data_IF_644792030363
#
_entry.id   IF_644792030363
#
_cell.length_a   1.000
_cell.length_b   1.000
_cell.length_c   1.000
_cell.angle_alpha   90.00
_cell.angle_beta   90.00
_cell.angle_gamma   90.00
#
_symmetry.space_group_name_H-M   'P 1'
#
loop_
_entity.id
_entity.type
_entity.pdbx_description
1 polymer ?
#
# COMPACT_ATOMS: atom_id res chain seq x y z
N UNK A 1 27.96 2.10 5.21
CA UNK A 1 27.53 0.39 4.92
C UNK A 1 26.43 0.89 4.63
N UNK A 2 25.80 -0.11 3.20
CA UNK A 2 24.34 -0.72 3.06
C UNK A 2 24.13 -1.69 3.88
N UNK A 3 23.13 -1.24 3.89
CA UNK A 3 22.26 -2.64 5.36
C UNK A 3 22.00 -3.37 3.96
N UNK A 4 21.98 -5.12 4.00
CA UNK A 4 21.67 -6.10 3.79
C UNK A 4 20.02 -5.87 3.61
N UNK A 5 19.50 -6.82 2.83
CA UNK A 5 17.92 -6.79 2.60
C UNK A 5 17.58 -7.44 4.17
N UNK A 6 17.89 -8.35 4.67
CA UNK A 6 17.30 -8.73 5.85
C UNK A 6 17.40 -7.98 6.61
N UNK A 7 18.62 -6.81 7.25
CA UNK A 7 18.86 -5.97 8.01
C UNK A 7 17.88 -4.47 7.64
N UNK A 8 17.21 -4.21 6.17
CA UNK A 8 16.62 -3.62 5.64
C UNK A 8 15.19 -3.83 6.44
N UNK A 9 14.43 -5.31 6.07
CA UNK A 9 13.45 -5.48 6.64
C UNK A 9 13.19 -5.53 7.94
N UNK A 10 14.27 -5.72 8.44
CA UNK A 10 14.07 -5.77 9.83
C UNK A 10 13.73 -4.12 10.24
N UNK A 11 14.81 -3.38 10.20
CA UNK A 11 14.60 -1.63 10.27
C UNK A 11 13.11 -1.17 9.57
N UNK A 12 12.72 -1.80 8.81
CA UNK A 12 11.35 -1.28 8.29
C UNK A 12 10.55 -1.25 9.64
N UNK A 13 10.31 -2.82 9.74
CA UNK A 13 9.46 -3.49 10.40
C UNK A 13 9.40 -3.06 12.18
N UNK A 14 10.61 -2.29 12.50
CA UNK A 14 10.83 -1.93 13.96
C UNK A 14 10.14 -0.27 13.92
N UNK A 15 9.92 0.09 12.18
CA UNK A 15 9.70 1.53 12.83
C UNK A 15 8.33 1.72 12.25
N UNK A 16 7.85 0.66 11.57
CA UNK A 16 6.38 0.32 11.11
C UNK A 16 5.78 -0.04 12.60
N UNK A 17 6.29 -0.68 13.41
CA UNK A 17 5.80 -1.05 14.36
C UNK A 17 5.22 -0.22 15.75
N UNK A 18 6.17 0.61 15.39
CA UNK A 18 6.54 1.94 16.22
C UNK A 18 5.39 2.77 16.28
N UNK A 19 4.24 3.18 15.17
CA UNK A 19 3.34 3.41 14.83
C UNK A 19 4.02 4.88 13.37
N UNK A 20 5.44 4.52 12.91
CA UNK A 20 5.78 5.72 12.33
C UNK A 20 5.55 5.24 10.93
N UNK A 21 5.94 6.56 9.83
CA UNK A 21 5.46 6.42 8.28
C UNK A 21 6.78 6.02 7.68
N UNK A 22 6.66 5.36 6.56
CA UNK A 22 7.78 4.88 5.61
C UNK A 22 7.68 5.31 4.25
N UNK A 23 8.74 5.53 3.45
CA UNK A 23 8.88 5.65 1.84
C UNK A 23 9.58 4.80 1.63
N UNK A 24 9.09 3.60 0.92
CA UNK A 24 9.38 2.18 0.33
C UNK A 24 8.77 1.92 -1.50
N UNK A 25 9.33 0.99 -1.89
CA UNK A 25 9.77 0.45 -2.82
C UNK A 25 8.37 -0.58 -3.21
N UNK A 26 7.49 -0.79 -3.91
CA UNK A 26 6.49 -1.47 -4.32
C UNK A 26 6.50 -2.27 -5.56
N UNK A 27 5.89 -3.04 -5.83
CA UNK A 27 5.39 -3.71 -7.10
C UNK A 27 4.61 -2.91 -8.33
N UNK A 28 4.81 -1.75 -7.98
CA UNK A 28 4.06 -0.53 -8.96
C UNK A 28 5.09 0.75 -8.86
N UNK A 29 5.08 1.56 -7.81
CA UNK A 29 6.01 2.73 -7.49
C UNK A 29 6.64 2.79 -6.76
N UNK A 30 7.37 4.11 -5.84
CA UNK A 30 7.48 4.03 -4.64
C UNK A 30 6.44 4.65 -4.09
N UNK A 31 6.44 3.99 -2.70
CA UNK A 31 4.81 4.58 -2.09
C UNK A 31 5.27 5.00 -0.65
N UNK A 32 4.29 5.87 -0.20
CA UNK A 32 4.44 6.21 1.24
C UNK A 32 2.78 5.38 2.15
N UNK A 33 3.67 4.69 3.17
CA UNK A 33 2.68 3.84 4.10
C UNK A 33 3.04 3.55 5.47
N UNK A 34 1.95 3.09 6.35
CA UNK A 34 2.40 2.86 7.51
C UNK A 34 1.56 1.47 8.15
N UNK A 35 1.54 1.13 8.86
CA UNK A 35 0.87 -0.18 9.84
C UNK A 35 -0.82 0.44 9.45
N UNK A 36 -1.46 -0.77 8.26
CA UNK A 36 -2.52 0.38 7.97
C UNK A 36 -3.79 -0.41 9.18
N UNK A 37 -3.50 -0.73 10.49
CA UNK A 37 -4.17 -0.90 11.16
C UNK A 37 -4.18 0.20 12.67
N UNK A 38 -3.40 1.19 12.24
CA UNK A 38 -3.00 2.18 13.39
C UNK A 38 -3.51 3.66 12.56
N UNK A 39 -4.51 4.41 13.34
CA UNK A 39 -5.54 5.49 12.59
C UNK A 39 -4.34 6.96 12.65
N UNK A 40 -3.47 6.60 13.74
CA UNK A 40 -2.29 7.58 14.17
C UNK A 40 -1.73 8.01 12.94
N UNK A 41 -1.12 6.43 12.57
CA UNK A 41 -0.31 6.70 11.81
C UNK A 41 -1.09 6.45 10.54
N UNK A 42 -2.07 6.63 9.98
CA UNK A 42 -2.77 6.42 8.52
C UNK A 42 -3.23 8.14 9.01
N UNK A 43 -3.12 9.35 9.89
CA UNK A 43 -3.68 10.05 10.11
C UNK A 43 -1.85 11.17 9.57
N UNK A 44 -1.39 10.46 10.33
CA UNK A 44 0.20 11.02 9.28
C UNK A 44 0.55 10.78 7.96
N UNK A 45 -0.07 9.86 7.65
CA UNK A 45 0.54 9.75 5.68
C UNK A 45 -0.31 10.72 5.19
N UNK A 46 -1.90 10.77 6.13
CA UNK A 46 -2.30 12.15 4.80
C UNK A 46 -2.23 13.33 4.95
N UNK A 47 -1.25 13.45 5.97
CA UNK A 47 -0.53 14.79 6.35
C UNK A 47 0.63 15.00 5.53
N UNK A 48 1.57 13.34 5.49
CA UNK A 48 2.75 14.02 4.29
C UNK A 48 2.59 14.14 3.18
N UNK A 49 1.29 13.93 2.66
CA UNK A 49 0.76 13.53 1.27
C UNK A 49 0.49 15.11 1.09
N UNK A 50 0.25 15.72 1.79
CA UNK A 50 -0.77 17.53 2.04
C UNK A 50 -2.22 16.47 1.24
N UNK A 51 -2.98 14.87 1.62
CA UNK A 51 -4.28 14.45 0.89
C UNK A 51 -5.12 14.80 1.73
N UNK A 52 -6.35 14.95 0.95
CA UNK A 52 -7.46 15.24 1.87
C UNK A 52 -7.83 13.64 2.29
N UNK A 53 -8.58 13.50 3.30
CA UNK A 53 -9.38 12.23 4.00
C UNK A 53 -10.33 12.32 3.44
N UNK A 54 -10.61 12.05 2.40
CA UNK A 54 -11.89 11.88 1.76
C UNK A 54 -11.13 10.97 0.32
N UNK A 55 -9.91 11.11 0.41
CA UNK A 55 -9.49 10.22 -0.31
C UNK A 55 -8.66 8.89 0.56
N UNK A 56 -9.51 7.55 0.08
CA UNK A 56 -8.98 6.56 0.92
C UNK A 56 -7.48 6.31 0.72
N UNK A 57 -7.19 5.39 1.47
CA UNK A 57 -5.38 4.68 1.28
C UNK A 57 -5.88 3.23 0.92
N UNK A 58 -5.29 2.83 0.03
CA UNK A 58 -4.53 1.59 -0.61
C UNK A 58 -3.96 0.66 0.83
N UNK A 59 -4.36 -0.43 0.72
CA UNK A 59 -3.89 -1.31 1.75
C UNK A 59 -3.19 -2.55 1.04
N UNK A 60 -1.88 -3.05 1.51
CA UNK A 60 -1.53 -3.95 0.83
C UNK A 60 -1.33 -5.37 1.88
N UNK A 61 -1.55 -6.66 1.23
CA UNK A 61 -1.33 -7.77 2.02
C UNK A 61 -0.65 -8.19 1.09
N UNK A 62 0.16 -9.67 1.68
CA UNK A 62 1.67 -10.20 1.44
C UNK A 62 0.71 -11.74 0.54
N UNK A 63 -0.44 -11.75 1.19
CA UNK A 63 -1.47 -13.03 0.47
C UNK A 63 -2.70 -12.80 -0.18
N UNK A 64 -3.35 -13.33 -0.90
CA UNK A 64 -4.91 -13.63 -0.85
C UNK A 64 -6.05 -13.93 0.46
N UNK A 65 -4.93 -14.88 1.12
CA UNK A 65 -5.79 -15.72 1.90
C UNK A 65 -5.92 -14.53 2.78
N UNK A 66 -5.35 -13.37 3.08
CA UNK A 66 -5.29 -12.97 4.25
C UNK A 66 -6.29 -11.54 3.90
N UNK A 67 -6.97 -11.75 2.86
CA UNK A 67 -8.14 -11.11 2.93
C UNK A 67 -9.09 -11.38 3.48
N UNK A 68 -9.52 -12.34 3.53
CA UNK A 68 -10.48 -12.78 4.84
C UNK A 68 -10.42 -12.10 6.19
N UNK A 69 -9.03 -11.30 6.34
CA UNK A 69 -8.96 -10.97 7.84
C UNK A 69 -9.16 -9.47 7.93
N UNK A 70 -9.31 -8.93 6.87
CA UNK A 70 -9.76 -7.45 6.55
C UNK A 70 -11.04 -6.95 5.57
N UNK A 71 -11.78 -7.59 4.88
CA UNK A 71 -12.65 -7.44 4.56
C UNK A 71 -13.96 -8.83 5.09
N UNK A 72 -14.91 -8.01 5.18
CA UNK A 72 -16.06 -8.63 6.07
C UNK A 72 -16.62 -10.04 5.15
N UNK A 73 -16.67 -9.53 4.01
CA UNK A 73 -17.22 -10.55 3.01
C UNK A 73 -16.64 -10.55 1.50
N UNK A 74 -15.49 -11.64 1.54
CA UNK A 74 -14.93 -11.52 0.18
C UNK A 74 -15.79 -12.44 -0.99
N UNK A 75 -15.85 -11.84 -1.97
CA UNK A 75 -17.11 -12.31 -2.99
C UNK A 75 -15.76 -13.60 -3.33
N UNK A 76 -16.23 -14.87 -4.23
CA UNK A 76 -15.40 -15.48 -4.16
C UNK A 76 -14.56 -15.30 -5.64
N UNK A 77 -15.03 -14.58 -6.63
CA UNK A 77 -14.48 -14.08 -8.12
C UNK A 77 -13.15 -13.47 -8.01
N UNK A 78 -13.29 -12.82 -6.61
CA UNK A 78 -11.79 -11.77 -6.41
C UNK A 78 -10.67 -13.03 -6.42
N UNK A 79 -10.61 -14.36 -5.50
CA UNK A 79 -9.38 -15.18 -5.62
C UNK A 79 -8.87 -15.27 -7.10
N UNK A 80 -9.94 -15.42 -8.27
CA UNK A 80 -10.08 -16.47 -9.36
C UNK A 80 -8.88 -14.90 -9.77
N UNK A 81 -10.16 -13.37 -10.22
CA UNK A 81 -9.34 -12.53 -10.84
C UNK A 81 -7.83 -12.03 -10.18
N UNK A 82 -7.53 -12.29 -8.93
CA UNK A 82 -6.14 -12.25 -8.68
C UNK A 82 -5.20 -13.12 -8.85
N UNK A 83 -5.71 -14.33 -8.90
CA UNK A 83 -4.77 -14.83 -9.48
C UNK A 83 -4.47 -14.97 -11.28
N UNK A 84 -5.38 -14.57 -11.75
CA UNK A 84 -5.41 -14.89 -13.84
C UNK A 84 -4.61 -13.06 -13.72
N UNK A 85 -4.43 -12.35 -12.98
CA UNK A 85 -3.71 -10.50 -13.45
C UNK A 85 -2.64 -10.90 -13.47
N UNK A 86 -1.99 -10.73 -14.87
CA UNK A 86 -1.17 -10.28 -14.91
C UNK A 86 -0.13 -8.92 -14.61
N UNK A 87 -0.90 -7.98 -14.06
CA UNK A 87 -0.57 -6.88 -13.86
C UNK A 87 -1.00 -6.06 -12.28
N UNK A 88 -0.69 -5.26 -11.56
CA UNK A 88 -0.86 -5.39 -10.25
C UNK A 88 -2.11 -4.86 -9.93
N UNK A 89 -3.16 -5.60 -9.48
CA UNK A 89 -4.45 -5.60 -9.74
C UNK A 89 -4.88 -4.84 -7.91
N UNK A 90 -5.58 -3.98 -7.64
CA UNK A 90 -6.31 -3.44 -6.50
C UNK A 90 -7.60 -3.78 -6.49
N UNK A 91 -8.43 -4.48 -5.38
CA UNK A 91 -9.98 -4.50 -5.46
C UNK A 91 -10.41 -3.86 -4.51
N UNK A 92 -11.20 -2.89 -5.09
CA UNK A 92 -12.11 -1.84 -3.66
C UNK A 92 -13.31 -3.31 -3.51
N UNK A 93 -13.15 -3.59 -2.09
CA UNK A 93 -14.62 -4.38 -1.24
C UNK A 93 -15.21 -3.44 -0.57
N UNK A 94 -16.53 -3.80 -0.69
CA UNK A 94 -18.05 -3.43 -0.08
C UNK A 94 -17.35 -2.81 1.54
N UNK A 95 -17.12 -3.75 2.49
CA UNK A 95 -16.96 -3.67 3.69
C UNK A 95 -15.29 -4.14 4.17
N UNK A 96 -14.58 -2.74 5.38
CA UNK A 96 -13.06 -3.87 5.61
C UNK A 96 -13.74 -3.80 7.29
N UNK A 97 -12.98 -4.97 8.02
CA UNK A 97 -12.23 -5.01 8.98
C UNK A 97 -11.13 -5.19 9.80
N UNK A 98 -10.93 -4.76 10.63
CA UNK A 98 -10.10 -4.94 11.75
C UNK A 98 -8.65 -3.90 11.23
N UNK A 99 -9.05 -2.79 10.43
CA UNK A 99 -8.15 -2.21 9.47
C UNK A 99 -8.40 -0.54 10.76
N UNK A 100 -7.78 0.15 10.37
CA UNK A 100 -7.67 1.84 11.10
C UNK A 100 -9.00 2.53 10.58
N UNK A 101 -9.96 2.96 10.95
CA UNK A 101 -10.94 3.24 11.17
C UNK A 101 -11.31 4.37 9.23
N UNK A 102 -10.10 5.46 9.61
CA UNK A 102 -9.48 6.67 8.76
C UNK A 102 -8.97 5.59 7.34
N UNK A 103 -8.72 4.56 6.71
CA UNK A 103 -8.39 3.86 5.97
C UNK A 103 -9.34 4.56 4.42
N UNK A 104 -10.61 4.69 4.96
CA UNK A 104 -11.89 4.92 4.08
C UNK A 104 -12.91 5.81 4.69
N UNK A 105 -13.39 6.73 3.87
CA UNK A 105 -14.68 7.47 4.75
C UNK A 105 -15.62 6.45 4.53
N UNK A 106 -16.00 5.61 3.53
CA UNK A 106 -17.40 4.63 3.25
C UNK A 106 -17.45 3.36 3.33
N UNK A 107 -16.45 3.03 5.18
CA UNK A 107 -15.98 1.44 5.39
C UNK A 107 -15.41 0.74 4.13
N UNK A 108 -15.74 1.05 2.84
CA UNK A 108 -15.23 0.03 1.57
C UNK A 108 -13.33 -0.16 1.77
N UNK A 109 -12.72 -0.55 1.42
CA UNK A 109 -11.50 -1.09 1.11
C UNK A 109 -11.14 -1.12 -0.13
N UNK A 110 -9.73 -0.56 -0.44
CA UNK A 110 -8.87 -0.70 -1.89
C UNK A 110 -8.18 -1.89 -1.11
N UNK A 111 -7.71 -3.26 -1.90
CA UNK A 111 -6.72 -3.79 -1.07
C UNK A 111 -6.40 -4.87 -2.42
N UNK A 112 -4.54 -4.38 -2.25
CA UNK A 112 -3.74 -5.25 -3.35
C UNK A 112 -2.92 -6.21 -2.94
N UNK A 113 -3.31 -7.19 -3.03
CA UNK A 113 -1.87 -8.19 -2.52
C UNK A 113 -0.94 -8.18 -3.62
N UNK A 114 0.28 -7.77 -2.71
CA UNK A 114 1.39 -7.24 -3.16
C UNK A 114 2.28 -8.34 -4.03
N UNK A 115 3.05 -7.99 -5.38
CA UNK A 115 3.73 -8.91 -5.94
C UNK A 115 5.30 -8.18 -5.93
N UNK A 116 5.91 -8.40 -4.58
CA UNK A 116 7.32 -7.80 -4.46
C UNK A 116 7.61 -8.45 -3.27
N UNK A 117 8.99 -8.47 -3.01
CA UNK A 117 9.57 -9.46 -1.99
C UNK A 117 9.59 -8.79 -0.80
N UNK A 118 10.34 -7.69 -1.11
CA UNK A 118 10.58 -6.64 0.09
C UNK A 118 9.43 -6.01 1.11
N UNK A 119 8.12 -6.12 0.21
CA UNK A 119 6.44 -5.96 0.85
C UNK A 119 6.40 -7.02 1.58
N UNK A 120 6.11 -8.46 1.20
CA UNK A 120 5.96 -9.33 1.43
C UNK A 120 6.70 -9.93 2.26
N UNK A 121 7.98 -9.65 2.71
CA UNK A 121 8.50 -10.39 3.95
C UNK A 121 8.47 -8.80 5.45
N UNK A 122 8.14 -7.48 4.94
CA UNK A 122 7.68 -6.68 5.89
C UNK A 122 6.55 -6.85 6.55
N UNK A 123 5.07 -7.32 5.32
CA UNK A 123 4.23 -7.67 5.99
C UNK A 123 3.76 -8.99 6.74
N UNK A 124 4.87 -9.84 6.34
CA UNK A 124 4.96 -11.14 7.05
C UNK A 124 5.34 -10.96 8.92
N UNK A 125 6.46 -10.02 8.28
CA UNK A 125 7.13 -10.25 9.89
C UNK A 125 6.73 -9.28 10.71
N UNK A 126 5.97 -8.14 10.23
CA UNK A 126 5.07 -6.98 10.70
C UNK A 126 3.47 -7.44 11.63
N UNK A 127 3.14 -8.59 10.43
CA UNK A 127 1.73 -9.48 10.93
C UNK A 127 0.62 -8.67 10.42
N UNK A 128 0.35 -7.89 9.97
CA UNK A 128 -0.27 -6.53 9.94
C UNK A 128 -0.20 -5.82 8.16
N UNK A 129 -1.45 -5.57 7.47
CA UNK A 129 -1.10 -5.09 6.19
C UNK A 129 -0.22 -3.71 6.63
N UNK A 130 0.05 -3.34 5.65
CA UNK A 130 0.54 -2.25 5.59
C UNK A 130 -0.11 -0.76 4.32
N UNK A 131 -0.37 0.56 4.75
CA UNK A 131 -1.03 1.45 3.43
C UNK A 131 0.04 1.64 2.20
N UNK A 132 -0.49 1.63 1.53
CA UNK A 132 0.29 2.08 0.16
C UNK A 132 -0.38 3.63 -0.45
N UNK A 133 0.26 4.71 -1.23
CA UNK A 133 0.05 6.03 -1.88
C UNK A 133 1.13 6.40 -2.49
N UNK A 134 0.79 6.99 -4.01
CA UNK A 134 2.15 6.99 -4.64
C UNK A 134 3.11 8.16 -3.88
N UNK A 135 4.46 8.08 -4.17
CA UNK A 135 5.27 8.73 -3.40
C UNK A 135 5.19 10.43 -3.63
N UNK A 136 4.10 10.95 -3.87
CA UNK A 136 4.20 12.41 -4.73
C UNK A 136 3.19 12.89 -3.81
N UNK A 137 3.04 14.31 -3.60
CA UNK A 137 2.62 15.15 -2.87
C UNK A 137 0.61 15.12 -4.07
N UNK A 138 -0.20 15.33 -3.48
CA UNK A 138 -1.57 15.13 -3.31
C UNK A 138 -1.68 16.04 -4.89
N UNK A 139 -2.14 15.29 -6.21
CA UNK A 139 -2.62 16.57 -7.35
C UNK A 139 -1.19 16.23 -8.43
N UNK A 140 0.23 15.97 -7.53
CA UNK A 140 1.27 16.47 -8.56
C UNK A 140 1.06 14.75 -9.31
N UNK A 141 1.93 14.53 -10.12
CA UNK A 141 2.26 13.87 -11.05
C UNK A 141 2.86 12.51 -10.04
N UNK A 142 2.84 11.32 -10.66
CA UNK A 142 3.21 10.15 -9.88
C UNK A 142 5.07 9.85 -10.06
N UNK A 143 5.81 10.40 -8.97
CA UNK A 143 7.65 9.72 -9.40
C UNK A 143 7.40 8.70 -9.88
N UNK A 144 8.78 8.46 -11.16
CA UNK A 144 8.57 7.01 -11.89
C UNK A 144 9.93 6.88 -11.46
N UNK A 145 11.13 7.21 -10.87
CA UNK A 145 12.11 6.55 -10.35
C UNK A 145 11.89 7.11 -8.71
N UNK A 146 13.39 6.70 -8.18
CA UNK A 146 13.56 7.32 -6.46
C UNK A 146 14.17 8.88 -6.42
N UNK A 147 14.46 8.96 -7.74
CA UNK A 147 15.15 10.30 -8.15
C UNK A 147 14.65 11.70 -7.88
N UNK A 148 13.16 11.26 -8.57
CA UNK A 148 12.00 12.17 -8.90
C UNK A 148 11.22 11.87 -8.08
N UNK A 149 11.18 11.70 -6.53
CA UNK A 149 10.81 11.87 -5.54
C UNK A 149 11.25 13.28 -4.78
N UNK A 150 10.30 13.86 -4.52
CA UNK A 150 10.39 15.49 -4.10
C UNK A 150 11.24 14.96 -3.06
N UNK A 151 12.19 16.31 -2.02
CA UNK A 151 12.74 16.13 -0.99
C UNK A 151 11.68 16.67 0.19
N UNK A 152 10.55 17.45 -0.12
CA UNK A 152 9.53 17.25 0.56
C UNK A 152 8.97 16.01 1.24
N UNK A 153 8.81 15.00 0.67
CA UNK A 153 7.95 13.77 0.38
C UNK A 153 9.19 12.92 1.24
N UNK A 154 10.74 12.71 1.21
CA UNK A 154 11.72 12.49 1.63
C UNK A 154 11.78 12.50 2.97
N UNK A 155 11.62 14.02 3.35
CA UNK A 155 11.94 14.77 4.39
C UNK A 155 10.75 14.50 5.67
N UNK A 156 9.52 14.58 4.74
CA UNK A 156 8.11 14.37 5.87
C UNK A 156 7.79 13.01 6.31
N UNK A 157 8.56 11.91 5.75
CA UNK A 157 8.36 10.50 6.22
C UNK A 157 9.47 10.46 7.58
N UNK A 158 9.25 9.23 8.67
CA UNK A 158 9.75 8.73 9.40
C UNK A 158 11.07 8.07 9.31
N UNK A 159 10.94 7.27 7.83
CA UNK A 159 12.18 6.12 7.32
C UNK A 159 12.07 6.29 6.00
N UNK A 160 12.85 6.93 4.74
CA UNK A 160 13.37 6.24 4.24
C UNK A 160 14.10 5.19 3.85
N UNK A 161 13.48 3.65 2.78
CA UNK A 161 14.00 2.55 2.52
C UNK A 161 14.92 2.70 1.70
N UNK A 162 16.34 1.89 2.28
CA UNK A 162 17.58 2.18 1.73
C UNK A 162 17.72 1.02 0.16
N UNK A 163 16.97 0.47 0.09
CA UNK A 163 17.05 -0.42 -1.38
C UNK A 163 16.25 -0.15 -2.68
N UNK A 164 16.96 -0.01 -3.44
CA UNK A 164 16.45 -0.15 -4.92
C UNK A 164 16.35 1.26 -5.42
N UNK A 165 16.97 1.96 -4.34
CA UNK A 165 17.16 3.70 -4.75
C UNK A 165 17.77 3.72 -6.72
N UNK A 166 18.45 2.79 -7.32
CA UNK A 166 19.15 3.02 -8.97
C UNK A 166 18.21 2.27 -9.63
N UNK A 167 17.06 1.54 -8.83
CA UNK A 167 16.12 0.64 -10.22
C UNK A 167 15.46 1.49 -11.02
N UNK A 168 15.80 1.44 -12.30
CA UNK A 168 15.35 1.62 -12.96
C UNK A 168 13.91 0.81 -13.90
N UNK A 169 13.55 0.15 -12.89
CA UNK A 169 11.96 -0.26 -12.91
C UNK A 169 10.67 0.48 -13.56
N UNK A 170 10.19 0.29 -14.83
CA UNK A 170 9.18 1.45 -15.70
C UNK A 170 8.29 0.95 -14.37
N UNK A 171 7.26 2.23 -13.73
CA UNK A 171 6.55 2.14 -12.64
C UNK A 171 5.14 1.70 -13.08
N UNK A 172 4.31 0.60 -12.80
CA UNK A 172 3.06 1.10 -13.76
C UNK A 172 2.01 0.61 -12.37
N UNK A 173 0.92 1.66 -12.65
CA UNK A 173 -0.32 1.73 -12.02
C UNK A 173 -0.75 0.43 -11.98
N UNK A 174 -1.50 0.51 -10.51
CA UNK A 174 -2.33 -0.65 -10.38
C UNK A 174 -3.68 -0.83 -11.34
N UNK A 175 -4.24 -1.72 -11.87
CA UNK A 175 -5.38 -1.53 -12.52
C UNK A 175 -6.46 -1.81 -10.83
N UNK A 176 -7.18 -0.59 -10.73
CA UNK A 176 -8.35 -0.46 -9.63
C UNK A 176 -9.90 -1.01 -10.70
N UNK A 177 -10.42 -1.88 -9.79
CA UNK A 177 -11.83 -2.42 -9.90
C UNK A 177 -12.31 -2.28 -7.94
N UNK A 178 -14.16 -2.03 -8.61
CA UNK A 178 -14.87 -2.37 -7.79
C UNK A 178 -15.64 -3.64 -7.66
N UNK A 179 -14.86 -4.36 -6.76
CA UNK A 179 -15.82 -5.45 -6.88
C UNK A 179 -17.50 -5.47 -5.99
N UNK A 180 -18.38 -6.07 -6.51
CA UNK A 180 -19.67 -6.14 -6.11
C UNK A 180 -20.23 -7.50 -5.05
N UNK A 181 -20.84 -7.76 -4.29
CA UNK A 181 -21.41 -8.31 -3.76
C UNK A 181 -21.76 -9.90 -4.74
N UNK A 182 -22.57 -9.07 -5.75
CA UNK A 182 -22.91 -10.25 -6.53
C UNK A 182 -22.19 -11.03 -7.38
N UNK A 183 -20.67 -10.92 -7.22
CA UNK A 183 -19.60 -11.21 -7.95
C UNK A 183 -19.69 -9.96 -9.74
N UNK A 184 -20.43 -9.12 -9.64
CA UNK A 184 -19.85 -8.32 -10.92
C UNK A 184 -18.92 -7.10 -10.35
N UNK A 185 -18.19 -6.86 -11.23
CA UNK A 185 -17.06 -5.79 -11.10
C UNK A 185 -17.63 -4.59 -12.14
N UNK A 186 -16.63 -3.58 -11.47
CA UNK A 186 -16.54 -2.34 -12.69
C UNK A 186 -14.69 -1.02 -12.22
N UNK A 187 -14.63 -1.67 -13.69
CA UNK A 187 -13.31 -1.17 -13.40
C UNK A 187 -12.82 0.57 -13.30
N UNK A 188 -12.95 1.01 -12.45
CA UNK A 188 -12.14 2.64 -12.09
C UNK A 188 -11.04 3.26 -12.73
N UNK A 189 -9.92 2.24 -12.77
CA UNK A 189 -8.93 3.05 -13.55
C UNK A 189 -8.11 1.71 -13.89
N UNK A 190 -7.44 1.79 -15.27
CA UNK A 190 -6.66 1.00 -16.29
C UNK A 190 -5.25 1.49 -15.93
#
# INVERSE_FOLDING_TARGET
>A
MELSFEEEVERTVAVLKAGKTILYPTDTSWGVGCDATNSRACERVYEVKQRPASKSLIVLVDTAERLKDYVANVPAIAYDLIAHSTNPLSVVYAQSKNLARNISVDKSVCIRVVDNDFCKEVIRRLGKPITSTSANLSGQPTAMTFGDISEEIKNSVDYVVQLYHDSFAKPKCSTIIKLNEDNTFEILRQ
#
